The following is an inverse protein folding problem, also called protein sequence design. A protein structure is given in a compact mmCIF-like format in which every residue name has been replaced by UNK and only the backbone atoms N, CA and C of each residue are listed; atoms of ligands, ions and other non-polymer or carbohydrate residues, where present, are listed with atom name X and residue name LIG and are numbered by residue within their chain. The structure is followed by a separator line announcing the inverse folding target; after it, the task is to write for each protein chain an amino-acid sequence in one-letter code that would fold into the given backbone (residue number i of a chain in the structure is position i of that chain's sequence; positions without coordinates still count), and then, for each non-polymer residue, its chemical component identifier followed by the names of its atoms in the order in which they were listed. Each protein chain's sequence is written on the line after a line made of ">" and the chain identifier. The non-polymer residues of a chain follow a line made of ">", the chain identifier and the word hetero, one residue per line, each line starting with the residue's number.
data_IF_947742560936
#
_entry.id   IF_947742560936
#
_cell.length_a   1.000
_cell.length_b   1.000
_cell.length_c   1.000
_cell.angle_alpha   90.00
_cell.angle_beta   90.00
_cell.angle_gamma   90.00
#
_symmetry.space_group_name_H-M   'P 1'
#
loop_
_entity.id
_entity.type
_entity.pdbx_description
1 polymer ?
#
# COMPACT_ATOMS: atom_id res chain seq x y z
N UNK A 1 12.74 3.45 11.41
CA UNK A 1 11.87 3.15 10.92
C UNK A 1 11.21 3.08 9.48
N UNK A 2 10.46 2.24 9.26
CA UNK A 2 10.11 1.85 7.84
C UNK A 2 9.35 3.17 7.21
N UNK A 3 9.32 3.87 5.72
CA UNK A 3 8.43 4.94 5.48
C UNK A 3 6.93 4.82 5.18
N UNK A 4 6.93 3.24 4.84
CA UNK A 4 5.09 2.28 5.36
C UNK A 4 5.31 2.31 6.70
N UNK A 5 5.55 2.11 8.01
CA UNK A 5 5.08 2.53 8.95
C UNK A 5 4.61 3.78 9.38
N UNK A 6 5.27 5.09 8.94
CA UNK A 6 4.97 6.12 9.40
C UNK A 6 3.49 6.41 8.90
N UNK A 7 3.16 5.88 7.32
CA UNK A 7 1.58 6.30 6.73
C UNK A 7 0.53 5.41 7.47
N UNK A 8 1.02 4.27 7.87
CA UNK A 8 0.32 3.51 8.12
C UNK A 8 -0.24 3.93 10.00
N UNK A 9 0.75 4.57 10.71
CA UNK A 9 0.38 5.19 12.21
C UNK A 9 -0.91 6.83 11.73
N UNK A 10 -0.84 7.35 10.46
CA UNK A 10 -1.58 8.33 9.87
C UNK A 10 -2.35 7.83 9.41
N UNK A 11 -2.87 6.73 9.26
CA UNK A 11 -3.80 6.16 8.54
C UNK A 11 -5.00 5.83 9.74
N UNK A 12 -4.16 4.95 10.54
CA UNK A 12 -4.80 4.64 12.04
C UNK A 12 -5.73 5.84 12.83
N UNK A 13 -5.06 7.22 12.77
CA UNK A 13 -5.33 8.13 13.09
C UNK A 13 -6.36 8.89 12.65
N UNK A 14 -6.53 8.59 11.35
CA UNK A 14 -7.44 9.58 10.16
C UNK A 14 -8.58 8.92 9.75
N UNK A 15 -8.52 7.23 9.32
CA UNK A 15 -8.62 6.71 8.45
C UNK A 15 -9.69 5.83 9.32
N UNK A 16 -11.09 5.87 8.79
CA UNK A 16 -12.14 4.76 9.83
C UNK A 16 -11.77 3.54 8.77
N UNK A 17 -11.51 2.86 10.19
CA UNK A 17 -11.12 1.64 10.09
C UNK A 17 -12.35 0.61 9.77
N UNK A 18 -13.22 0.77 8.48
CA UNK A 18 -14.49 -0.50 7.61
C UNK A 18 -13.90 -1.58 7.06
N UNK A 19 -12.45 -1.54 6.67
CA UNK A 19 -11.86 -2.36 5.52
C UNK A 19 -10.77 -3.24 6.38
N UNK A 20 -10.08 -4.47 6.35
CA UNK A 20 -9.37 -5.39 6.58
C UNK A 20 -8.19 -4.60 5.33
N UNK A 21 -7.25 -3.64 6.03
CA UNK A 21 -6.07 -3.33 4.79
C UNK A 21 -4.89 -4.18 4.70
N UNK A 22 -4.17 -4.84 4.06
CA UNK A 22 -3.00 -5.09 4.30
C UNK A 22 -2.06 -3.98 4.55
N UNK A 23 -0.86 -4.36 5.21
CA UNK A 23 0.40 -3.24 6.04
C UNK A 23 1.16 -3.63 5.20
N UNK A 24 0.95 -2.63 3.80
CA UNK A 24 1.70 -2.30 2.30
C UNK A 24 1.04 -1.12 2.06
N UNK A 25 2.24 -0.05 2.08
CA UNK A 25 2.40 1.47 1.45
C UNK A 25 2.46 1.46 0.11
N UNK A 26 1.80 1.43 -1.09
CA UNK A 26 1.98 1.53 -2.38
C UNK A 26 2.22 2.78 -3.23
N UNK A 27 3.47 3.30 -3.45
CA UNK A 27 3.92 4.58 -3.99
C UNK A 27 4.07 4.72 -5.57
N UNK A 28 4.25 3.54 -6.01
CA UNK A 28 4.39 3.57 -7.35
C UNK A 28 4.06 2.57 -8.08
N UNK A 29 3.23 2.49 -9.46
CA UNK A 29 2.53 0.99 -10.21
C UNK A 29 2.95 1.12 -11.41
N UNK A 30 3.66 0.22 -12.19
CA UNK A 30 3.85 0.72 -13.53
C UNK A 30 3.60 -1.12 -14.48
N UNK A 31 2.52 -1.12 -15.08
CA UNK A 31 1.98 -2.66 -15.73
C UNK A 31 1.58 -3.40 -14.50
N UNK A 32 2.29 -4.51 -14.52
CA UNK A 32 2.00 -5.67 -13.41
C UNK A 32 2.85 -5.28 -12.42
N UNK A 33 3.60 -4.34 -11.91
CA UNK A 33 4.58 -3.96 -11.02
C UNK A 33 4.07 -2.94 -10.09
N UNK A 34 4.29 -2.89 -8.86
CA UNK A 34 4.02 -2.23 -7.97
C UNK A 34 5.66 -1.78 -7.19
N UNK A 35 5.44 -0.31 -6.05
CA UNK A 35 7.01 0.01 -5.45
C UNK A 35 6.29 0.01 -3.81
N UNK A 36 6.12 -0.17 -2.81
CA UNK A 36 6.17 0.70 -1.77
C UNK A 36 6.97 1.22 -1.30
N UNK A 37 6.48 2.14 -0.82
CA UNK A 37 7.47 3.43 0.64
C UNK A 37 8.81 2.86 0.77
N UNK A 38 9.16 1.70 1.16
CA UNK A 38 10.13 0.97 1.06
C UNK A 38 11.17 0.81 0.13
N UNK A 39 10.33 1.22 -0.73
CA UNK A 39 11.72 0.67 -2.39
C UNK A 39 11.27 -0.98 -2.92
N UNK A 40 10.89 -1.72 -2.17
CA UNK A 40 10.41 -2.96 -2.40
C UNK A 40 9.18 -3.39 -3.68
N UNK A 41 9.88 -4.38 -4.41
CA UNK A 41 9.22 -4.58 -6.06
C UNK A 41 8.13 -5.42 -5.74
N UNK A 42 6.83 -5.54 -6.09
CA UNK A 42 5.81 -6.59 -6.32
C UNK A 42 5.14 -7.21 -7.33
N UNK A 43 4.83 -7.45 -7.72
CA UNK A 43 3.74 -8.28 -8.55
C UNK A 43 2.31 -8.04 -7.86
N UNK A 44 1.65 -7.49 -8.85
CA UNK A 44 0.14 -6.91 -8.71
C UNK A 44 -0.81 -8.34 -8.89
N UNK A 45 -1.75 -9.01 -8.29
CA UNK A 45 -2.62 -10.08 -8.65
C UNK A 45 -3.77 -9.73 -8.17
N UNK A 46 -3.92 -8.43 -7.76
CA UNK A 46 -5.69 -7.86 -7.37
C UNK A 46 -5.72 -7.15 -8.27
N UNK A 47 -5.16 -6.49 -9.34
CA UNK A 47 -5.35 -5.05 -10.76
C UNK A 47 -6.61 -4.14 -10.66
N UNK A 48 -6.70 -4.59 -8.68
CA UNK A 48 -8.04 -3.00 -8.17
C UNK A 48 -9.25 -3.42 -8.59
N UNK A 49 -9.12 -4.78 -8.29
CA UNK A 49 -10.37 -5.77 -8.96
C UNK A 49 -10.78 -5.20 -10.09
N UNK A 50 -9.99 -5.17 -11.25
CA UNK A 50 -10.04 -5.71 -12.73
C UNK A 50 -10.34 -4.27 -13.53
N UNK A 51 -9.86 -3.37 -12.77
CA UNK A 51 -10.06 -1.93 -14.02
C UNK A 51 -8.90 -1.09 -14.06
#
# INVERSE_FOLDING_TARGET
>A
MSKSSDWIEVEKKYYAQTVRRQPVVLVKGEGTRAWDADGKEYLDFVAGLGC
#
